data_IF_985053333259
#
_entry.id   IF_985053333259
#
_cell.length_a   1.000
_cell.length_b   1.000
_cell.length_c   1.000
_cell.angle_alpha   90.00
_cell.angle_beta   90.00
_cell.angle_gamma   90.00
#
_symmetry.space_group_name_H-M   'P 1'
#
loop_
_entity.id
_entity.type
_entity.pdbx_description
1 polymer ?
#
# COMPACT_ATOMS: atom_id res chain seq x y z
N UNK A 1 -23.37 16.51 37.07
CA UNK A 1 -22.52 17.46 36.61
C UNK A 1 -21.29 16.85 35.40
N UNK A 2 -21.95 17.66 33.81
CA UNK A 2 -21.77 17.17 33.25
C UNK A 2 -19.82 17.58 32.93
N UNK A 3 -19.24 16.67 32.47
CA UNK A 3 -17.91 16.12 32.49
C UNK A 3 -17.51 16.89 30.76
N UNK A 4 -16.67 17.71 30.96
CA UNK A 4 -16.16 18.66 29.60
C UNK A 4 -14.57 18.07 29.50
N UNK A 5 -14.41 18.04 28.28
CA UNK A 5 -13.29 17.50 27.65
C UNK A 5 -12.19 18.58 28.23
N UNK A 6 -12.22 19.45 28.04
CA UNK A 6 -11.67 20.46 29.00
C UNK A 6 -10.83 20.79 30.35
N UNK A 7 -11.55 19.71 30.88
CA UNK A 7 -11.43 19.58 32.59
C UNK A 7 -10.88 18.69 32.63
N UNK A 8 -10.17 17.80 31.62
CA UNK A 8 -9.54 16.55 31.75
C UNK A 8 -7.82 16.90 31.84
N UNK A 9 -7.00 15.99 32.75
CA UNK A 9 -5.53 16.37 32.55
C UNK A 9 -5.15 16.20 31.11
N UNK A 10 -3.91 17.20 30.65
CA UNK A 10 -3.61 16.61 29.04
C UNK A 10 -3.25 15.78 28.43
N UNK A 11 -2.88 14.42 29.61
CA UNK A 11 -2.15 13.22 28.97
C UNK A 11 -3.53 12.48 28.86
N UNK A 12 -4.71 12.70 29.73
CA UNK A 12 -6.22 12.04 29.49
C UNK A 12 -6.20 12.64 27.74
N UNK A 13 -6.41 13.91 27.39
CA UNK A 13 -7.35 14.04 26.05
C UNK A 13 -6.33 13.92 25.14
N UNK A 14 -4.69 13.32 25.56
CA UNK A 14 -3.87 12.95 24.00
C UNK A 14 -4.49 11.63 23.97
N UNK A 15 -4.68 10.84 25.21
CA UNK A 15 -4.79 9.15 24.98
C UNK A 15 -6.45 9.13 23.85
N UNK A 16 -6.99 10.12 24.50
CA UNK A 16 -8.20 10.42 23.49
C UNK A 16 -8.32 10.82 22.07
N UNK A 17 -7.19 11.84 22.16
CA UNK A 17 -6.83 12.16 20.51
C UNK A 17 -6.38 10.59 19.47
N UNK A 18 -5.41 9.99 20.59
CA UNK A 18 -4.65 9.15 20.18
C UNK A 18 -5.79 7.83 19.66
N UNK A 19 -6.92 7.49 20.25
CA UNK A 19 -8.05 6.40 20.33
C UNK A 19 -8.97 7.20 18.98
N UNK A 20 -9.11 8.08 18.95
CA UNK A 20 -10.03 8.63 18.31
C UNK A 20 -9.55 8.69 16.45
N UNK A 21 -7.96 9.37 16.42
CA UNK A 21 -7.57 9.23 15.01
C UNK A 21 -6.92 7.51 14.99
N UNK A 22 -6.67 6.65 16.03
CA UNK A 22 -5.67 5.73 15.26
C UNK A 22 -6.93 4.89 14.55
N UNK A 23 -8.35 4.46 15.03
CA UNK A 23 -9.62 4.40 14.07
C UNK A 23 -9.91 4.84 12.97
N UNK A 24 -9.57 5.86 12.91
CA UNK A 24 -9.39 7.37 11.40
C UNK A 24 -9.28 6.76 10.20
N UNK A 25 -9.92 6.72 9.25
CA UNK A 25 -9.10 6.85 8.00
C UNK A 25 -9.45 7.21 6.98
N UNK A 26 -8.59 8.48 6.09
CA UNK A 26 -8.53 9.15 5.61
C UNK A 26 -8.66 8.28 3.86
N UNK A 27 -9.81 8.45 3.05
CA UNK A 27 -10.01 7.73 1.82
C UNK A 27 -9.70 8.79 1.19
N UNK A 28 -8.56 8.42 -0.21
CA UNK A 28 -8.21 9.88 -1.59
C UNK A 28 -8.41 8.60 -2.66
N UNK A 29 -8.90 8.96 -3.65
CA UNK A 29 -9.25 8.43 -4.89
C UNK A 29 -10.47 7.51 -4.87
N UNK A 30 -11.07 7.51 -4.11
CA UNK A 30 -12.41 7.07 -4.44
C UNK A 30 -14.13 7.41 -4.66
N UNK A 31 -13.58 8.30 -5.61
CA UNK A 31 -14.86 9.22 -6.22
C UNK A 31 -15.96 10.12 -5.08
N UNK A 32 -16.70 10.00 -5.43
CA UNK A 32 -17.45 10.80 -4.62
C UNK A 32 -19.06 10.42 -3.58
N UNK A 33 -18.64 9.36 -3.92
CA UNK A 33 -19.81 8.00 -3.87
C UNK A 33 -19.32 7.25 -2.35
N UNK A 34 -17.45 7.59 -2.76
CA UNK A 34 -16.88 6.30 -1.40
C UNK A 34 -16.90 6.95 0.02
N UNK A 35 -16.87 8.21 -0.08
CA UNK A 35 -17.26 9.47 1.16
C UNK A 35 -18.14 9.67 2.45
N UNK A 36 -19.01 8.64 2.41
CA UNK A 36 -20.12 8.95 3.61
C UNK A 36 -19.98 8.03 4.23
N UNK A 37 -18.40 7.69 4.86
CA UNK A 37 -18.02 7.38 6.22
C UNK A 37 -18.65 8.37 6.82
N UNK A 38 -19.85 8.62 7.52
CA UNK A 38 -20.18 9.65 8.36
C UNK A 38 -19.62 10.02 9.70
N UNK A 39 -18.12 9.97 9.98
CA UNK A 39 -17.39 10.23 11.23
C UNK A 39 -16.60 11.10 10.65
N UNK A 40 -16.77 12.76 10.69
CA UNK A 40 -16.01 13.77 10.31
C UNK A 40 -14.78 14.09 11.64
N UNK A 41 -14.04 13.03 12.38
CA UNK A 41 -13.45 13.29 13.39
C UNK A 41 -12.67 14.18 13.54
N UNK A 42 -12.19 14.55 11.91
CA UNK A 42 -11.05 16.19 11.69
C UNK A 42 -12.09 17.04 11.92
N UNK A 43 -13.57 16.97 12.60
CA UNK A 43 -14.15 18.46 13.00
C UNK A 43 -13.90 18.52 14.40
N UNK A 44 -13.48 17.82 14.98
CA UNK A 44 -12.34 18.43 16.10
C UNK A 44 -11.57 19.05 16.42
N UNK A 45 -10.87 19.12 15.14
CA UNK A 45 -9.79 20.02 15.04
C UNK A 45 -10.66 21.51 14.80
N UNK A 46 -11.49 21.53 14.44
CA UNK A 46 -12.27 23.22 14.25
C UNK A 46 -13.17 23.60 15.62
N UNK A 47 -12.96 22.88 16.60
CA UNK A 47 -13.96 23.20 17.60
C UNK A 47 -13.27 24.50 18.51
N UNK A 48 -11.73 24.42 18.83
CA UNK A 48 -10.89 25.60 19.34
C UNK A 48 -9.38 25.25 19.35
N UNK A 49 -8.74 26.35 19.23
CA UNK A 49 -7.17 26.60 19.23
C UNK A 49 -6.51 25.30 20.30
N UNK A 50 -6.81 25.30 21.08
CA UNK A 50 -6.11 24.26 21.99
C UNK A 50 -6.13 23.15 22.24
N UNK A 51 -7.72 22.46 21.48
CA UNK A 51 -7.57 21.19 20.90
C UNK A 51 -7.23 20.90 19.16
N UNK A 52 -7.18 22.02 18.61
CA UNK A 52 -6.36 22.20 17.35
C UNK A 52 -4.78 21.78 17.67
N UNK A 53 -3.93 23.07 18.24
CA UNK A 53 -2.32 22.30 18.90
C UNK A 53 -2.27 21.15 19.29
N UNK A 54 -3.19 20.29 19.95
CA UNK A 54 -3.08 19.09 21.09
C UNK A 54 -3.04 17.97 19.88
N UNK A 55 -4.04 18.62 19.49
CA UNK A 55 -4.71 16.88 18.40
C UNK A 55 -4.01 16.81 17.08
N UNK A 56 -4.09 17.87 16.09
CA UNK A 56 -3.12 18.49 15.12
C UNK A 56 -1.69 17.80 14.58
N UNK A 57 -1.08 17.83 15.54
CA UNK A 57 0.32 16.58 15.43
C UNK A 57 -0.12 14.95 15.36
N UNK A 58 -1.19 14.72 16.51
CA UNK A 58 -1.50 13.58 16.55
C UNK A 58 -2.26 12.51 15.34
N UNK A 59 -2.78 13.41 14.54
CA UNK A 59 -3.66 12.96 13.55
C UNK A 59 -2.64 11.95 12.63
N UNK A 60 -1.94 12.96 11.82
CA UNK A 60 -0.68 12.11 10.73
C UNK A 60 -0.25 10.85 11.11
N UNK A 61 -0.19 10.86 12.73
CA UNK A 61 0.67 9.77 13.47
C UNK A 61 0.09 8.14 13.54
N UNK A 62 -1.78 8.96 13.49
CA UNK A 62 -2.24 7.57 14.00
C UNK A 62 -3.25 7.20 13.20
N UNK A 63 -3.80 8.20 12.48
CA UNK A 63 -4.95 8.07 10.76
C UNK A 63 -4.21 7.24 9.91
N UNK A 64 -4.93 6.37 9.25
CA UNK A 64 -4.46 5.80 8.10
C UNK A 64 -5.22 6.51 6.64
N UNK A 65 -3.93 6.49 5.88
CA UNK A 65 -4.40 6.98 4.67
C UNK A 65 -4.53 5.93 3.38
N UNK A 66 -5.53 5.71 3.32
CA UNK A 66 -6.08 5.40 2.00
C UNK A 66 -6.42 5.83 0.83
N UNK A 67 -5.54 5.26 -0.10
CA UNK A 67 -5.45 5.44 -1.42
C UNK A 67 -6.09 4.69 -2.42
N UNK A 68 -6.95 4.75 -2.97
CA UNK A 68 -7.69 3.98 -4.15
C UNK A 68 -6.75 3.76 -5.44
N UNK A 69 -5.62 4.37 -5.15
CA UNK A 69 -4.13 3.76 -6.72
C UNK A 69 -3.45 4.86 -6.09
N UNK A 70 -2.01 3.71 -6.77
CA UNK A 70 -0.60 4.97 -6.73
C UNK A 70 -0.75 6.03 -7.30
N UNK A 71 -1.50 6.61 -7.99
CA UNK A 71 -0.96 8.38 -8.62
C UNK A 71 -2.03 8.95 -7.63
N UNK A 72 -2.67 8.38 -7.22
CA UNK A 72 -4.02 9.24 -6.44
C UNK A 72 -2.62 9.69 -4.60
N UNK A 73 -1.66 8.46 -4.62
CA UNK A 73 -0.87 8.19 -3.53
C UNK A 73 0.43 9.41 -3.68
N UNK A 74 0.60 8.93 -5.15
CA UNK A 74 1.76 9.87 -5.53
C UNK A 74 1.41 11.50 -5.73
N UNK A 75 -0.23 12.06 -6.25
CA UNK A 75 -0.43 12.72 -5.85
C UNK A 75 -0.48 13.87 -4.83
N UNK A 76 -1.45 13.00 -3.80
CA UNK A 76 -1.39 13.26 -2.87
C UNK A 76 0.01 13.74 -1.79
N UNK A 77 1.13 12.50 -2.06
CA UNK A 77 2.50 13.03 -1.21
C UNK A 77 3.24 13.98 -1.38
N UNK A 78 3.15 14.15 -3.24
CA UNK A 78 4.17 15.00 -3.64
C UNK A 78 3.57 16.42 -3.58
N UNK A 79 2.38 16.63 -3.23
CA UNK A 79 1.91 18.07 -3.11
C UNK A 79 2.13 18.24 -1.64
N UNK A 80 2.65 17.61 -0.34
CA UNK A 80 3.02 17.60 0.68
C UNK A 80 4.09 18.29 1.16
N UNK A 81 4.85 19.04 2.00
CA UNK A 81 5.90 19.52 2.65
C UNK A 81 6.41 18.46 3.27
N UNK A 82 7.99 18.14 3.44
CA UNK A 82 8.15 17.38 3.77
C UNK A 82 8.15 16.72 5.40
N UNK A 83 7.51 17.96 6.04
CA UNK A 83 7.12 18.02 7.27
C UNK A 83 6.20 17.20 7.93
N UNK A 84 5.25 17.17 6.69
CA UNK A 84 4.16 16.82 6.74
C UNK A 84 4.21 14.85 6.14
N UNK A 85 5.12 14.80 5.57
CA UNK A 85 5.92 13.37 4.86
C UNK A 85 5.75 12.76 5.90
N UNK A 86 7.06 12.81 6.49
CA UNK A 86 7.64 12.36 7.61
C UNK A 86 7.29 11.67 8.96
N UNK A 87 5.60 13.11 9.06
CA UNK A 87 5.11 12.30 10.07
C UNK A 87 3.53 11.40 9.53
N UNK A 88 3.70 10.91 9.14
CA UNK A 88 2.66 9.89 8.26
C UNK A 88 3.15 8.62 8.65
N UNK A 89 2.44 7.77 9.53
CA UNK A 89 3.02 6.20 9.83
C UNK A 89 2.07 5.28 9.01
N UNK A 90 1.00 5.39 8.68
CA UNK A 90 0.09 4.52 8.29
C UNK A 90 -0.33 4.72 6.75
N UNK A 91 0.04 3.79 6.01
CA UNK A 91 -0.82 3.86 4.14
C UNK A 91 -1.55 2.55 4.56
N UNK A 92 -2.55 2.62 3.38
CA UNK A 92 -2.99 1.65 2.87
C UNK A 92 -3.03 1.85 1.35
N UNK A 93 -2.82 0.90 0.40
CA UNK A 93 -3.13 1.49 -1.06
C UNK A 93 -3.51 0.24 -1.93
N UNK A 94 -3.77 0.58 -3.05
CA UNK A 94 -4.42 -0.71 -3.76
C UNK A 94 -3.46 -0.60 -5.50
N UNK A 95 -2.43 -1.06 -5.38
CA UNK A 95 -1.04 -0.59 -6.35
C UNK A 95 -1.08 -1.06 -7.58
N UNK A 96 -2.60 -0.03 -8.09
CA UNK A 96 -2.23 0.11 -9.78
C UNK A 96 -1.48 0.50 -10.14
N UNK A 97 -0.77 -0.20 -11.73
CA UNK A 97 0.56 0.23 -12.47
C UNK A 97 -0.16 1.69 -13.22
N UNK A 98 1.22 2.98 -13.00
CA UNK A 98 0.91 4.11 -13.36
C UNK A 98 1.92 4.50 -14.50
N UNK A 99 1.44 5.46 -15.55
CA UNK A 99 2.32 5.85 -16.41
C UNK A 99 3.10 7.27 -15.58
N UNK A 100 4.38 7.61 -16.01
CA UNK A 100 4.49 8.75 -15.73
C UNK A 100 5.12 9.90 -17.03
N UNK A 101 3.88 10.37 -16.88
CA UNK A 101 4.44 11.79 -18.56
C UNK A 101 5.35 12.87 -18.44
N UNK A 102 5.94 12.96 -19.28
CA UNK A 102 6.70 13.66 -19.67
C UNK A 102 6.24 15.37 -20.29
N UNK A 103 6.87 16.36 -19.74
CA UNK A 103 5.90 17.52 -20.00
C UNK A 103 6.28 17.44 -21.78
N UNK A 104 4.81 17.74 -22.17
CA UNK A 104 4.79 17.72 -23.48
C UNK A 104 4.34 16.69 -24.87
N UNK A 105 4.43 15.56 -23.86
CA UNK A 105 4.42 14.25 -24.85
C UNK A 105 3.19 12.87 -24.37
N UNK A 106 2.40 12.51 -25.46
CA UNK A 106 1.36 11.83 -25.19
C UNK A 106 1.58 10.73 -25.64
N UNK A 107 2.15 9.95 -26.20
CA UNK A 107 2.33 9.05 -27.05
C UNK A 107 2.86 8.09 -25.98
N UNK A 108 3.04 6.77 -26.06
CA UNK A 108 2.73 5.68 -25.38
C UNK A 108 4.31 5.48 -24.27
N UNK A 109 3.43 5.26 -23.00
CA UNK A 109 4.83 5.48 -22.06
C UNK A 109 4.75 3.87 -21.09
N UNK A 110 6.14 3.95 -21.01
CA UNK A 110 6.19 2.72 -19.83
C UNK A 110 5.70 2.98 -18.63
N UNK A 111 4.70 1.59 -18.26
CA UNK A 111 4.08 1.92 -16.88
C UNK A 111 5.40 1.57 -15.89
N UNK A 112 5.29 2.21 -14.68
CA UNK A 112 5.80 1.99 -13.46
C UNK A 112 5.06 1.51 -12.21
N UNK A 113 5.85 0.28 -11.71
CA UNK A 113 4.79 -0.44 -10.76
C UNK A 113 4.79 0.52 -9.46
N UNK A 114 4.47 -0.23 -8.49
CA UNK A 114 4.40 0.39 -6.86
C UNK A 114 5.51 0.58 -6.15
N UNK A 115 6.67 -0.21 -6.01
CA UNK A 115 7.97 -0.11 -5.58
C UNK A 115 8.85 1.26 -6.34
N UNK A 116 8.88 1.64 -7.76
CA UNK A 116 9.02 2.33 -8.23
C UNK A 116 8.45 4.04 -7.25
N UNK A 117 7.23 3.84 -7.31
CA UNK A 117 6.27 4.62 -6.61
C UNK A 117 7.30 5.40 -5.55
N UNK A 118 7.88 4.55 -4.44
CA UNK A 118 7.78 4.39 -3.18
C UNK A 118 9.42 5.09 -3.22
N UNK A 119 9.94 4.78 -3.96
CA UNK A 119 11.19 5.07 -4.62
C UNK A 119 11.62 6.90 -4.94
N UNK A 120 9.89 7.31 -5.82
CA UNK A 120 9.82 8.66 -6.48
C UNK A 120 9.71 9.50 -4.82
N UNK A 121 8.68 8.99 -3.96
CA UNK A 121 8.62 9.80 -2.73
C UNK A 121 9.29 10.06 -2.07
N UNK A 122 10.00 9.06 -1.42
CA UNK A 122 11.25 9.11 -0.57
C UNK A 122 11.01 9.46 0.71
N UNK A 123 11.76 9.07 1.83
CA UNK A 123 11.67 9.60 3.24
C UNK A 123 10.47 9.18 4.02
N UNK A 124 9.64 8.29 3.13
CA UNK A 124 8.82 7.65 4.25
C UNK A 124 9.41 7.11 5.09
N UNK A 125 8.71 7.20 6.36
CA UNK A 125 8.58 6.75 7.47
C UNK A 125 7.68 5.41 8.11
N UNK A 126 7.05 4.64 7.57
CA UNK A 126 5.74 4.43 7.78
C UNK A 126 6.06 3.34 9.16
N UNK A 127 5.23 2.93 10.03
CA UNK A 127 5.17 2.14 11.07
C UNK A 127 4.75 1.04 10.13
N UNK A 128 3.39 1.33 9.49
CA UNK A 128 3.07 0.46 8.83
C UNK A 128 2.17 0.89 6.99
N UNK A 129 3.00 -0.22 6.12
CA UNK A 129 2.09 0.02 5.21
C UNK A 129 1.41 -1.55 4.71
N UNK A 130 0.12 -1.66 4.45
CA UNK A 130 -0.55 -2.13 4.03
C UNK A 130 -1.57 -1.77 1.94
N UNK A 131 -1.09 -3.08 1.38
CA UNK A 131 -1.39 -3.48 -0.25
C UNK A 131 -2.20 -4.23 -0.08
N UNK A 132 -3.54 -3.70 -0.91
CA UNK A 132 -4.03 -4.76 -1.16
C UNK A 132 -4.30 -5.04 -2.43
N UNK A 133 -3.48 -6.18 -2.95
CA UNK A 133 -4.30 -7.10 -4.24
C UNK A 133 -4.84 -6.35 -5.54
N UNK A 134 -4.21 -5.20 -6.21
CA UNK A 134 -4.83 -5.12 -7.68
C UNK A 134 -5.33 -5.65 -8.65
N UNK A 135 -5.05 -7.22 -9.05
CA UNK A 135 -4.61 -7.90 -9.77
C UNK A 135 -5.91 -8.96 -10.12
N UNK A 136 -6.07 -9.69 -8.89
CA UNK A 136 -7.23 -10.48 -8.49
C UNK A 136 -7.97 -9.86 -8.13
N UNK A 137 -9.38 -9.25 -9.01
CA UNK A 137 -10.55 -8.32 -8.22
C UNK A 137 -11.92 -8.43 -9.89
N UNK A 138 -12.49 -7.18 -9.86
CA UNK A 138 -13.45 -7.24 -10.66
C UNK A 138 -13.00 -6.84 -11.79
N UNK A 139 -12.16 -7.38 -12.44
CA UNK A 139 -11.48 -7.70 -13.83
C UNK A 139 -10.59 -8.62 -14.00
N UNK A 140 -11.08 -10.21 -14.17
CA UNK A 140 -10.26 -10.89 -14.47
C UNK A 140 -9.74 -10.98 -15.70
N UNK A 141 -8.23 -10.77 -15.57
CA UNK A 141 -7.52 -10.63 -16.65
C UNK A 141 -6.69 -12.09 -16.80
N UNK A 142 -6.73 -13.19 -17.64
CA UNK A 142 -6.20 -14.22 -17.55
C UNK A 142 -4.29 -14.60 -16.95
N UNK A 143 -3.80 -15.25 -16.26
CA UNK A 143 -3.28 -15.63 -16.32
C UNK A 143 -1.78 -15.09 -15.11
N UNK A 144 -1.26 -13.73 -16.05
CA UNK A 144 -1.18 -13.19 -15.55
C UNK A 144 -1.11 -12.73 -14.34
N UNK A 145 -2.21 -12.13 -13.95
CA UNK A 145 -2.56 -11.85 -12.58
C UNK A 145 -1.76 -11.75 -11.56
N UNK A 146 -1.75 -13.38 -11.51
CA UNK A 146 -0.70 -14.31 -10.78
C UNK A 146 0.72 -14.09 -10.35
N UNK A 147 1.49 -14.00 -12.10
CA UNK A 147 3.00 -13.56 -11.85
C UNK A 147 3.30 -11.91 -11.66
N UNK A 148 2.45 -10.99 -11.81
CA UNK A 148 2.07 -10.11 -11.88
C UNK A 148 2.28 -9.65 -10.00
N UNK A 149 1.07 -10.40 -9.30
CA UNK A 149 1.28 -10.29 -7.86
C UNK A 149 2.12 -10.84 -7.70
N UNK A 150 2.70 -11.76 -8.01
CA UNK A 150 4.34 -12.60 -7.13
C UNK A 150 5.35 -11.37 -7.26
N UNK A 151 5.63 -10.91 -8.43
CA UNK A 151 6.63 -10.02 -8.68
C UNK A 151 6.62 -9.07 -8.11
N UNK A 152 5.22 -8.39 -7.76
CA UNK A 152 4.72 -7.09 -7.15
C UNK A 152 5.57 -7.21 -5.40
N UNK A 153 4.64 -8.49 -5.16
CA UNK A 153 5.34 -8.73 -3.73
C UNK A 153 7.03 -9.46 -3.31
N UNK A 154 7.52 -9.40 -4.31
CA UNK A 154 9.01 -9.70 -4.39
C UNK A 154 9.84 -8.35 -4.61
N UNK A 155 9.45 -6.99 -5.22
CA UNK A 155 10.02 -5.92 -5.42
C UNK A 155 10.03 -5.09 -3.90
N UNK A 156 8.47 -5.36 -3.24
CA UNK A 156 8.45 -4.33 -2.19
C UNK A 156 9.35 -4.44 -0.74
N UNK A 157 9.99 -5.99 -0.43
CA UNK A 157 11.08 -6.03 0.11
C UNK A 157 12.20 -5.19 -0.09
N UNK A 158 12.43 -4.97 -1.03
CA UNK A 158 13.65 -4.09 -1.29
C UNK A 158 13.61 -2.50 -1.15
N UNK A 159 12.60 -2.23 -1.23
CA UNK A 159 11.75 -0.76 -1.43
C UNK A 159 12.36 -0.52 0.02
N UNK A 160 12.37 0.81 0.26
CA UNK A 160 12.78 1.82 1.76
C UNK A 160 11.11 2.67 1.98
N UNK A 161 11.63 2.57 3.54
CA UNK A 161 10.29 3.67 4.51
C UNK A 161 9.60 2.80 5.15
N UNK A 162 9.19 1.83 5.32
CA UNK A 162 8.13 1.04 6.19
C UNK A 162 8.51 0.36 7.02
N UNK A 163 8.15 -0.06 8.27
CA UNK A 163 8.61 -0.56 9.23
C UNK A 163 7.95 -2.52 9.13
N UNK A 164 7.17 -2.18 9.49
CA UNK A 164 5.53 -3.63 8.97
C UNK A 164 4.89 -3.41 7.38
N UNK A 165 5.18 -4.51 6.45
CA UNK A 165 4.79 -4.25 5.42
C UNK A 165 3.37 -5.38 4.78
N UNK A 166 2.16 -5.22 4.37
CA UNK A 166 0.97 -6.10 4.77
C UNK A 166 0.51 -5.89 3.57
N UNK A 167 0.74 -7.07 2.35
CA UNK A 167 0.04 -6.88 1.03
C UNK A 167 -0.74 -8.23 1.60
N UNK A 168 -1.92 -8.05 1.17
CA UNK A 168 -4.00 -8.55 0.86
C UNK A 168 -4.08 -9.19 -0.27
N UNK A 169 -4.34 -10.67 -0.43
CA UNK A 169 -4.57 -11.24 -1.90
C UNK A 169 -5.75 -11.88 -1.52
N UNK A 170 -6.23 -11.77 -2.22
CA UNK A 170 -8.31 -12.66 -2.11
C UNK A 170 -7.32 -14.11 -2.33
N UNK A 171 -6.68 -14.32 -3.72
CA UNK A 171 -6.49 -15.84 -3.92
C UNK A 171 -5.18 -16.31 -2.98
N UNK A 172 -5.00 -17.62 -3.49
CA UNK A 172 -3.28 -18.42 -3.12
C UNK A 172 -2.80 -18.95 -4.79
N UNK A 173 -3.91 -18.46 -5.63
CA UNK A 173 -3.35 -18.77 -6.81
C UNK A 173 -1.75 -18.21 -7.35
N UNK A 174 -1.20 -17.31 -6.99
CA UNK A 174 0.25 -16.13 -7.55
C UNK A 174 1.42 -17.32 -6.68
N UNK A 175 0.91 -18.21 -5.69
CA UNK A 175 2.01 -18.87 -5.42
C UNK A 175 1.90 -20.14 -6.04
N UNK A 176 0.74 -20.90 -6.77
CA UNK A 176 0.99 -21.69 -7.81
C UNK A 176 1.03 -22.06 -9.40
N UNK A 177 0.96 -20.48 -9.65
CA UNK A 177 0.68 -20.45 -10.76
C UNK A 177 1.68 -20.85 -11.89
N UNK A 178 1.37 -21.87 -12.86
CA UNK A 178 2.66 -22.53 -14.25
C UNK A 178 2.95 -21.43 -14.66
N UNK A 179 2.83 -19.73 -14.47
CA UNK A 179 3.15 -19.15 -15.68
C UNK A 179 4.04 -18.38 -15.09
N UNK A 180 5.64 -19.42 -14.80
CA UNK A 180 6.60 -18.76 -14.67
C UNK A 180 7.89 -18.88 -16.01
N UNK A 181 7.32 -17.72 -16.84
CA UNK A 181 7.82 -17.64 -18.00
C UNK A 181 9.49 -16.99 -17.61
N UNK A 182 9.82 -16.92 -16.77
CA UNK A 182 11.12 -16.25 -16.09
C UNK A 182 12.19 -17.78 -15.64
N UNK A 183 11.28 -18.76 -14.91
CA UNK A 183 11.71 -19.65 -14.08
C UNK A 183 11.96 -19.46 -12.87
N UNK A 184 12.22 -17.60 -12.75
CA UNK A 184 12.88 -17.26 -11.44
C UNK A 184 12.14 -17.47 -10.02
N UNK A 185 10.93 -18.02 -10.27
CA UNK A 185 10.07 -18.38 -8.54
C UNK A 185 11.09 -19.16 -7.93
N UNK A 186 10.68 -18.56 -6.39
CA UNK A 186 11.48 -19.59 -5.27
C UNK A 186 10.34 -20.45 -4.57
N UNK A 187 10.50 -20.83 -4.01
CA UNK A 187 10.08 -21.16 -2.98
C UNK A 187 9.69 -20.21 -1.65
N UNK A 188 8.57 -19.66 -1.07
CA UNK A 188 8.09 -18.63 -0.43
C UNK A 188 7.62 -19.40 1.06
N UNK A 189 7.42 -18.69 2.44
CA UNK A 189 7.96 -17.13 2.22
C UNK A 189 9.17 -17.07 2.23
N UNK A 190 10.21 -18.63 2.16
CA UNK A 190 11.57 -18.63 2.54
C UNK A 190 12.42 -17.70 1.76
N UNK A 191 12.33 -17.38 0.41
CA UNK A 191 13.11 -16.69 -0.05
C UNK A 191 13.00 -14.87 0.09
N UNK A 192 11.73 -14.71 0.50
CA UNK A 192 11.56 -13.21 0.70
C UNK A 192 11.88 -12.78 2.24
N UNK A 193 12.22 -13.88 3.25
CA UNK A 193 12.74 -13.75 4.10
C UNK A 193 14.10 -13.60 3.95
N UNK A 194 14.46 -14.65 3.22
CA UNK A 194 16.34 -14.67 3.08
C UNK A 194 16.46 -13.16 2.22
N UNK A 195 15.37 -12.28 0.65
CA UNK A 195 16.10 -11.46 0.63
C UNK A 195 16.01 -10.11 1.52
N UNK A 196 14.90 -9.96 2.60
CA UNK A 196 14.87 -9.37 3.96
C UNK A 196 16.39 -9.28 4.98
N UNK A 197 16.91 -10.71 5.40
CA UNK A 197 17.57 -10.82 6.26
C UNK A 197 19.21 -10.62 5.46
N UNK A 198 19.33 -10.68 3.88
CA UNK A 198 20.25 -10.54 3.12
C UNK A 198 20.40 -8.84 3.12
N UNK A 199 19.37 -7.53 3.27
CA UNK A 199 19.34 -6.60 2.92
C UNK A 199 19.40 -5.67 4.55
N UNK A 200 18.78 -6.31 5.83
CA UNK A 200 18.50 -6.02 6.98
C UNK A 200 19.58 -6.64 7.87
N UNK A 201 20.37 -7.80 7.43
CA UNK A 201 21.23 -8.47 8.07
C UNK A 201 20.64 -9.87 8.93
N UNK A 202 21.34 -10.42 9.40
CA UNK A 202 20.87 -11.77 9.64
C UNK A 202 20.13 -11.47 11.23
N UNK A 203 20.61 -11.09 12.44
CA UNK A 203 20.88 -10.23 13.57
C UNK A 203 19.39 -9.19 13.76
N UNK A 204 18.72 -8.96 12.83
CA UNK A 204 18.60 -7.46 12.61
C UNK A 204 16.79 -7.98 13.18
N UNK A 205 16.59 -9.09 13.09
CA UNK A 205 14.83 -9.63 13.48
C UNK A 205 14.01 -9.40 12.49
N UNK A 206 14.65 -9.36 11.46
CA UNK A 206 13.41 -9.20 10.21
C UNK A 206 12.76 -10.42 9.59
N UNK A 207 11.80 -10.10 9.17
CA UNK A 207 11.18 -11.94 8.79
C UNK A 207 9.80 -11.66 8.12
N UNK A 208 9.44 -12.93 7.61
CA UNK A 208 8.06 -12.82 6.71
C UNK A 208 7.31 -14.33 7.30
N UNK A 209 6.30 -13.68 7.42
CA UNK A 209 5.38 -14.53 7.77
C UNK A 209 3.89 -14.87 6.92
N UNK A 210 3.46 -15.77 6.69
CA UNK A 210 2.38 -15.92 6.01
C UNK A 210 1.22 -16.00 6.41
N UNK A 211 -0.46 -15.71 6.45
CA UNK A 211 -1.22 -16.21 6.90
C UNK A 211 -2.18 -16.17 5.63
N UNK A 212 -3.38 -17.10 6.21
CA UNK A 212 -4.10 -17.48 5.31
C UNK A 212 -6.12 -17.54 6.01
N UNK A 213 -6.96 -17.01 5.48
CA UNK A 213 -8.25 -17.12 5.79
C UNK A 213 -8.97 -17.84 4.64
N UNK A 214 -9.16 -19.07 5.13
CA UNK A 214 -9.78 -19.78 4.32
C UNK A 214 -10.98 -19.48 3.62
N UNK A 215 -11.28 -19.80 2.56
CA UNK A 215 -12.33 -19.51 1.52
C UNK A 215 -13.55 -20.03 2.73
N UNK A 216 -14.69 -19.67 2.55
CA UNK A 216 -15.87 -20.38 2.88
C UNK A 216 -16.35 -21.92 2.27
N UNK A 217 -15.98 -22.81 2.59
CA UNK A 217 -16.55 -24.11 2.33
C UNK A 217 -18.05 -23.90 2.15
N UNK A 218 -18.77 -23.89 0.80
CA UNK A 218 -20.44 -23.72 0.84
C UNK A 218 -21.35 -24.21 1.42
N UNK A 219 -20.73 -24.87 2.13
CA UNK A 219 -21.46 -25.84 3.23
C UNK A 219 -22.66 -24.78 4.09
N UNK A 220 -23.91 -23.99 3.64
CA UNK A 220 -24.92 -24.44 4.43
C UNK A 220 -25.49 -23.70 5.56
N UNK A 221 -23.99 -23.39 6.84
CA UNK A 221 -23.99 -23.02 8.01
C UNK A 221 -24.13 -21.99 8.12
N UNK A 222 -25.06 -20.95 8.40
CA UNK A 222 -25.30 -19.72 8.55
C UNK A 222 -25.32 -19.04 9.95
N UNK A 223 -23.86 -19.31 10.04
CA UNK A 223 -23.66 -18.89 11.61
C UNK A 223 -22.01 -18.05 11.15
N UNK A 224 -22.14 -16.56 11.35
CA UNK A 224 -21.39 -15.74 11.01
C UNK A 224 -20.13 -15.55 12.19
N UNK A 225 -19.93 -16.32 12.36
CA UNK A 225 -18.18 -16.50 12.73
C UNK A 225 -17.13 -16.16 11.78
N UNK A 226 -16.33 -14.69 11.91
CA UNK A 226 -14.85 -14.37 11.68
C UNK A 226 -14.38 -15.22 11.62
N UNK A 227 -14.05 -16.14 10.47
CA UNK A 227 -13.04 -17.41 10.68
C UNK A 227 -11.74 -16.74 10.74
N UNK A 228 -10.91 -17.20 12.47
CA UNK A 228 -9.43 -16.79 12.70
C UNK A 228 -8.49 -17.21 11.62
N UNK A 229 -7.57 -16.00 11.26
CA UNK A 229 -6.05 -15.95 10.64
C UNK A 229 -5.48 -16.70 11.26
N UNK A 230 -4.90 -18.01 10.31
CA UNK A 230 -4.08 -18.94 10.82
C UNK A 230 -3.20 -19.02 9.62
N UNK A 231 -1.62 -19.52 10.20
CA UNK A 231 -0.43 -19.92 9.67
C UNK A 231 -0.91 -20.36 8.12
N UNK A 232 -0.54 -19.96 6.94
CA UNK A 232 -0.34 -20.36 5.65
C UNK A 232 -0.06 -21.92 5.29
N UNK A 233 -0.47 -22.78 4.63
CA UNK A 233 -0.52 -24.21 4.42
C UNK A 233 -0.87 -24.33 2.79
N UNK A 234 0.30 -24.86 1.94
CA UNK A 234 0.73 -24.84 0.29
C UNK A 234 -0.61 -25.12 -0.53
N UNK A 235 -1.71 -25.88 0.20
CA UNK A 235 -3.25 -26.78 -0.23
C UNK A 235 -4.53 -25.91 0.00
N UNK A 236 -4.02 -24.49 0.71
CA UNK A 236 -5.64 -23.84 1.29
C UNK A 236 -5.59 -23.10 0.28
N UNK A 237 -7.15 -22.89 -0.14
CA UNK A 237 -7.31 -21.62 -0.77
C UNK A 237 -8.36 -21.08 0.27
N UNK A 238 -8.02 -19.53 -0.13
CA UNK A 238 -8.35 -18.02 0.42
C UNK A 238 -7.69 -17.09 0.31
N UNK A 239 -8.33 -15.79 1.54
CA UNK A 239 -7.47 -14.88 1.18
C UNK A 239 -6.16 -14.90 1.99
N UNK A 240 -5.07 -14.48 1.29
CA UNK A 240 -3.65 -14.58 1.98
C UNK A 240 -2.89 -13.53 2.39
N UNK A 241 -2.84 -13.26 3.34
CA UNK A 241 -1.76 -12.15 3.47
C UNK A 241 -0.48 -12.44 4.08
N UNK A 242 0.50 -11.77 3.17
CA UNK A 242 1.90 -11.95 3.77
C UNK A 242 2.70 -10.60 4.72
N UNK A 243 3.29 -10.80 5.44
CA UNK A 243 3.54 -9.48 6.78
C UNK A 243 4.64 -9.76 6.64
N UNK A 244 5.44 -8.91 6.09
CA UNK A 244 6.98 -8.33 6.38
C UNK A 244 7.43 -7.84 7.14
N UNK A 245 8.14 -7.98 8.38
CA UNK A 245 8.90 -6.98 9.03
C UNK A 245 9.93 -6.99 9.44
N UNK A 246 10.41 -5.61 9.00
CA UNK A 246 11.77 -4.93 9.13
C UNK A 246 12.48 -5.45 10.97
N UNK A 247 13.87 -5.36 10.66
CA UNK A 247 14.84 -5.83 11.76
C UNK A 247 15.15 -4.27 12.42
N UNK A 248 15.25 -4.39 13.50
CA UNK A 248 16.12 -2.41 14.23
C UNK A 248 17.20 -2.18 13.22
N UNK A 249 17.39 -1.11 12.37
CA UNK A 249 18.09 -1.27 11.47
C UNK A 249 19.76 -1.05 12.10
N UNK A 250 20.79 -1.57 11.58
CA UNK A 250 22.14 -0.63 11.40
C UNK A 250 21.98 0.03 10.75
N UNK A 251 22.53 1.40 10.79
CA UNK A 251 22.21 2.86 10.34
C UNK A 251 23.09 2.38 8.52
N UNK A 252 22.23 3.57 8.03
CA UNK A 252 21.63 3.60 6.62
C UNK A 252 22.98 3.56 4.91
N UNK A 253 22.65 3.12 3.92
CA UNK A 253 23.43 4.11 2.97
C UNK A 253 22.33 5.24 2.26
N UNK A 254 22.68 6.63 2.39
CA UNK A 254 21.91 7.64 1.50
C UNK A 254 21.49 7.20 0.32
N UNK A 255 20.05 7.81 -0.75
CA UNK A 255 20.41 8.11 -1.78
C UNK A 255 19.49 9.51 -1.97
N UNK A 256 20.26 9.95 -2.46
CA UNK A 256 20.18 11.27 -3.60
C UNK A 256 20.96 11.21 -4.90
N UNK A 257 21.24 10.25 -5.20
CA UNK A 257 21.44 9.83 -6.58
C UNK A 257 20.97 9.03 -7.68
N UNK A 258 19.65 8.26 -6.88
CA UNK A 258 19.31 6.94 -7.93
C UNK A 258 17.99 7.47 -8.54
N UNK A 259 17.41 8.70 -8.24
CA UNK A 259 16.36 9.19 -8.99
C UNK A 259 16.89 9.23 -10.39
N UNK A 260 18.22 9.73 -10.69
CA UNK A 260 18.75 10.16 -12.27
C UNK A 260 18.98 9.00 -12.49
N UNK A 261 19.51 8.01 -11.57
CA UNK A 261 20.12 6.53 -12.49
C UNK A 261 18.59 5.87 -12.67
N UNK A 262 17.84 6.25 -12.23
CA UNK A 262 16.09 5.40 -12.77
C UNK A 262 15.31 5.97 -13.68
N UNK A 263 15.39 7.16 -13.69
CA UNK A 263 15.33 7.65 -14.93
C UNK A 263 16.33 7.57 -15.74
N UNK A 264 17.43 7.16 -16.13
CA UNK A 264 18.21 6.79 -17.27
C UNK A 264 18.31 5.32 -17.94
N UNK A 265 18.15 4.25 -16.75
CA UNK A 265 18.17 2.78 -16.59
C UNK A 265 16.75 2.43 -17.35
N UNK A 266 15.53 2.61 -17.71
CA UNK A 266 14.78 1.73 -18.31
C UNK A 266 14.32 1.88 -20.32
N UNK A 267 15.02 1.52 -20.35
CA UNK A 267 15.08 1.63 -21.65
C UNK A 267 15.20 -0.16 -21.93
N UNK A 268 14.09 -1.06 -22.00
CA UNK A 268 13.73 -2.01 -23.06
C UNK A 268 12.69 -2.93 -22.03
N UNK A 269 11.74 -3.57 -23.53
CA UNK A 269 10.64 -4.08 -22.97
C UNK A 269 9.40 -3.36 -22.29
N UNK A 270 8.19 -3.91 -22.56
CA UNK A 270 6.60 -3.60 -21.95
C UNK A 270 5.84 -2.97 -23.01
N UNK A 271 6.35 -2.49 -24.35
CA UNK A 271 5.61 -1.80 -24.90
C UNK A 271 4.10 -2.44 -25.60
N UNK A 272 3.55 -3.55 -24.95
CA UNK A 272 2.69 -4.17 -25.83
C UNK A 272 1.65 -5.10 -25.37
N UNK A 273 1.39 -4.72 -23.90
CA UNK A 273 0.97 -5.45 -23.17
C UNK A 273 -0.61 -4.66 -22.21
N UNK A 274 -0.74 -3.42 -22.40
CA UNK A 274 -1.65 -2.18 -21.89
C UNK A 274 -2.69 -2.31 -23.32
N UNK A 275 -3.33 -3.42 -23.51
CA UNK A 275 -4.49 -3.05 -24.44
C UNK A 275 -5.98 -3.32 -23.79
N UNK A 276 -6.18 -1.59 -22.58
CA UNK A 276 -7.33 -1.43 -22.30
C UNK A 276 -7.35 -0.27 -21.60
N UNK A 277 -6.07 -0.08 -20.69
CA UNK A 277 -6.11 1.59 -19.99
C UNK A 277 -5.65 2.73 -21.24
N UNK A 278 -5.03 2.66 -22.22
CA UNK A 278 -4.21 3.43 -22.92
C UNK A 278 -5.42 3.17 -24.23
N UNK A 279 -5.59 2.61 -24.22
CA UNK A 279 -6.92 2.32 -25.21
C UNK A 279 -7.71 3.08 -25.21
N UNK A 280 -8.61 3.27 -23.87
CA UNK A 280 -9.62 3.71 -23.90
C UNK A 280 -9.31 5.00 -23.61
N UNK A 281 -8.15 5.82 -23.03
CA UNK A 281 -7.24 6.99 -23.13
C UNK A 281 -7.19 7.47 -24.63
N UNK A 282 -6.87 6.54 -25.72
CA UNK A 282 -6.49 7.04 -26.83
C UNK A 282 -7.90 6.86 -27.90
N UNK A 283 -9.27 5.74 -27.33
CA UNK A 283 -10.39 6.44 -27.71
C UNK A 283 -11.32 7.35 -26.98
N UNK A 284 -10.92 7.48 -25.96
CA UNK A 284 -11.64 9.00 -25.01
C UNK A 284 -10.99 10.08 -25.67
N UNK A 285 -9.54 10.57 -26.28
CA UNK A 285 -9.17 11.53 -26.99
C UNK A 285 -9.68 11.58 -28.56
N UNK A 286 -9.93 10.43 -29.04
CA UNK A 286 -10.11 10.32 -30.60
C UNK A 286 -12.11 11.07 -30.28
N UNK A 287 -12.96 11.00 -29.81
CA UNK A 287 -14.07 10.96 -29.13
C UNK A 287 -13.90 12.65 -28.49
N UNK A 288 -13.27 13.30 -27.90
CA UNK A 288 -13.49 14.80 -27.77
C UNK A 288 -12.79 15.71 -29.05
N UNK A 289 -11.98 15.08 -29.93
CA UNK A 289 -11.39 15.88 -30.85
C UNK A 289 -12.20 15.90 -32.36
N UNK A 290 -13.49 15.51 -32.10
CA UNK A 290 -14.57 16.01 -33.01
C UNK A 290 -15.97 16.85 -32.65
#
# INVERSE_FOLDING_TARGET
MSTNLMSLPPEVRLLIYEQLFGSYVIRHGHGRHATRSNQNRAALLLTCSKIHNEAWPILPQRAMLHFHGTEAMIETLMGMDLEHITRIRHIRVTPLPFPLYGAGCTEFRHMYYFDDAIKLIGRLNLDQLIIDDAFHGFADVEGWSDVVTYFNIEALPKSDGWSELIYITPNTDFMTSCNDHRQERKAQSQNWRQMLLERDGESSGAGVSMYITPEKEDKGDANGNSEAMRPYEAERKGVVRVVARRGRRQAIPQLGGELDALLQRHTDAFGWIYGGLSRRVALAQRAFNY
#
